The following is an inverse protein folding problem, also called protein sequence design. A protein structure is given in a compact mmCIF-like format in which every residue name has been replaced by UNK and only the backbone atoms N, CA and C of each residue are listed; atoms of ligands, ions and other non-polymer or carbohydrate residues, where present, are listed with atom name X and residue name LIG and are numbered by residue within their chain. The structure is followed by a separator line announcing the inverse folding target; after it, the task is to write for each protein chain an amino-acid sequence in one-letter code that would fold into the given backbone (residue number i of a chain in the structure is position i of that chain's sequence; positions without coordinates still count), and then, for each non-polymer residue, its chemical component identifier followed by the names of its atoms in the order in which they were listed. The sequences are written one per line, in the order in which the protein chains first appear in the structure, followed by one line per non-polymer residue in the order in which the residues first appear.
data_IF_611831389435
#
_entry.id   IF_611831389435
#
_cell.length_a   1.000
_cell.length_b   1.000
_cell.length_c   1.000
_cell.angle_alpha   90.00
_cell.angle_beta   90.00
_cell.angle_gamma   90.00
#
_symmetry.space_group_name_H-M   'P 1'
#
loop_
_entity.id
_entity.type
_entity.pdbx_description
1 polymer ?
#
# COMPACT_ATOMS: atom_id res chain seq x y z
N UNK A 1 10.55 4.67 2.86
CA UNK A 1 9.97 5.97 2.07
C UNK A 1 10.44 6.78 2.60
N UNK A 2 11.06 7.93 2.14
CA UNK A 2 11.32 9.38 2.50
C UNK A 2 10.07 10.08 1.87
N UNK A 3 10.07 11.85 2.21
CA UNK A 3 9.09 12.70 1.58
C UNK A 3 9.33 13.94 2.07
N UNK A 4 9.94 14.74 1.24
CA UNK A 4 10.00 15.93 1.72
C UNK A 4 10.35 16.97 0.55
N UNK A 5 10.32 18.32 0.22
CA UNK A 5 10.44 19.25 -0.64
C UNK A 5 11.69 19.76 -0.63
N UNK A 6 13.38 19.48 0.02
CA UNK A 6 14.35 20.16 0.12
C UNK A 6 15.27 19.51 -0.48
N UNK A 7 16.04 19.14 -1.69
CA UNK A 7 16.66 18.48 -2.28
C UNK A 7 18.06 17.58 -1.13
N UNK A 8 18.72 18.89 -0.65
CA UNK A 8 19.65 18.47 0.00
C UNK A 8 19.09 17.72 1.57
N UNK A 9 18.14 18.09 2.22
CA UNK A 9 17.38 17.03 3.17
C UNK A 9 17.23 15.91 3.00
N UNK A 10 16.88 15.88 1.67
CA UNK A 10 16.19 14.17 0.57
C UNK A 10 17.40 13.11 1.11
N UNK A 11 18.42 14.02 0.06
CA UNK A 11 19.79 13.57 0.18
C UNK A 11 20.80 13.02 1.06
N UNK A 12 20.72 13.62 2.29
CA UNK A 12 20.79 13.33 3.44
C UNK A 12 20.08 12.25 4.26
N UNK A 13 18.57 12.09 3.74
CA UNK A 13 17.53 11.27 4.69
C UNK A 13 17.71 10.18 3.56
N UNK A 14 18.04 10.15 2.89
CA UNK A 14 18.64 9.04 1.88
C UNK A 14 19.85 7.87 2.27
N UNK A 15 20.64 9.02 2.73
CA UNK A 15 21.67 7.85 2.96
C UNK A 15 22.03 8.15 4.78
N UNK A 16 21.36 8.60 4.89
CA UNK A 16 21.00 7.93 6.86
C UNK A 16 19.96 6.84 6.89
N UNK A 17 19.18 6.92 6.24
CA UNK A 17 18.01 5.48 5.97
C UNK A 17 19.12 4.48 4.97
N UNK A 18 19.85 4.53 4.48
CA UNK A 18 20.76 3.41 3.65
C UNK A 18 21.92 2.93 4.98
N UNK A 19 22.52 3.81 5.70
CA UNK A 19 23.20 3.67 6.59
C UNK A 19 22.96 2.97 8.05
N UNK A 20 21.05 2.72 7.85
CA UNK A 20 20.88 2.00 9.04
C UNK A 20 20.02 1.01 8.49
N UNK A 21 20.83 0.61 7.12
CA UNK A 21 20.62 -1.17 6.61
C UNK A 21 19.32 -0.67 5.49
N UNK A 22 19.03 0.19 4.83
CA UNK A 22 18.08 0.27 3.73
C UNK A 22 18.93 -0.33 2.92
N UNK A 23 18.23 -0.94 1.61
CA UNK A 23 18.88 -1.62 0.83
C UNK A 23 17.83 -1.02 -0.87
N UNK A 24 17.31 -0.33 -0.09
CA UNK A 24 16.17 0.28 -1.43
C UNK A 24 15.62 1.89 -0.91
N UNK A 25 15.94 3.12 -1.42
CA UNK A 25 14.70 4.06 -0.76
C UNK A 25 13.65 4.37 -1.95
N UNK A 26 12.99 4.95 -1.34
CA UNK A 26 11.64 4.96 -2.22
C UNK A 26 11.17 6.42 -1.82
N UNK A 27 10.84 7.34 -3.15
CA UNK A 27 10.52 8.57 -2.82
C UNK A 27 9.12 9.00 -2.75
N UNK A 28 8.54 9.93 -1.65
CA UNK A 28 7.50 9.77 -2.22
C UNK A 28 6.43 10.91 -2.74
N UNK A 29 6.49 11.19 -3.86
CA UNK A 29 5.57 12.31 -4.43
C UNK A 29 3.53 11.98 -4.92
N UNK A 30 3.29 10.91 -4.07
CA UNK A 30 2.05 11.07 -4.25
C UNK A 30 1.29 10.88 -2.79
N UNK A 31 1.76 11.71 -1.80
CA UNK A 31 0.89 11.78 -0.81
C UNK A 31 -0.19 12.99 -0.64
N UNK A 32 -1.41 12.73 -0.51
CA UNK A 32 -2.77 14.17 -0.41
C UNK A 32 -2.67 14.80 0.84
N UNK A 33 -1.63 14.47 1.57
CA UNK A 33 -2.75 14.58 2.98
C UNK A 33 -1.96 16.47 3.22
N UNK A 34 -2.77 17.05 4.11
CA UNK A 34 -2.94 18.11 3.92
C UNK A 34 -1.68 18.64 4.85
N UNK A 35 -1.07 18.07 6.11
CA UNK A 35 0.40 18.77 6.71
C UNK A 35 1.54 18.29 5.60
N UNK A 36 1.09 17.43 4.77
CA UNK A 36 2.80 17.14 3.98
C UNK A 36 2.64 18.05 2.83
N UNK A 37 1.64 18.29 2.35
CA UNK A 37 1.04 19.68 1.07
C UNK A 37 1.55 20.68 1.44
N UNK A 38 1.42 21.47 2.77
CA UNK A 38 1.47 22.62 3.58
C UNK A 38 2.92 22.47 3.82
N UNK A 39 4.01 21.48 3.39
CA UNK A 39 5.41 21.99 3.50
C UNK A 39 5.81 21.79 2.10
N UNK A 40 5.05 22.35 0.88
CA UNK A 40 5.38 21.92 -0.66
C UNK A 40 5.57 20.15 -1.05
N UNK A 41 5.52 19.45 -0.33
CA UNK A 41 6.06 17.82 -0.21
C UNK A 41 5.07 16.86 -1.14
N UNK A 42 5.26 15.63 -1.00
CA UNK A 42 4.41 14.81 -1.95
C UNK A 42 3.73 15.31 -2.73
N UNK A 43 2.73 15.10 -3.20
CA UNK A 43 1.73 15.38 -4.63
C UNK A 43 1.83 17.01 -4.67
N UNK A 44 2.61 17.70 -4.00
CA UNK A 44 2.40 19.33 -4.57
C UNK A 44 3.56 19.45 -5.20
N UNK A 45 4.51 18.21 -5.19
CA UNK A 45 5.48 18.47 -6.07
C UNK A 45 5.21 18.04 -7.50
N UNK A 46 4.21 17.39 -7.81
CA UNK A 46 3.94 17.40 -9.01
C UNK A 46 3.57 18.87 -10.28
N UNK A 47 3.66 19.91 -9.52
CA UNK A 47 3.34 21.02 -10.32
C UNK A 47 4.78 21.85 -10.14
N UNK A 48 5.95 21.02 -9.62
CA UNK A 48 6.63 22.02 -9.87
C UNK A 48 8.12 20.81 -10.82
N UNK A 49 7.88 20.67 -11.82
CA UNK A 49 9.00 19.34 -12.22
C UNK A 49 10.47 19.75 -12.65
N UNK A 50 11.20 21.34 -12.45
CA UNK A 50 12.29 21.16 -12.00
C UNK A 50 12.47 20.76 -10.47
N UNK A 51 12.07 21.26 -9.49
CA UNK A 51 12.16 20.98 -8.26
C UNK A 51 11.72 19.44 -8.10
N UNK A 52 11.09 18.77 -8.65
CA UNK A 52 11.63 17.33 -9.08
C UNK A 52 12.81 16.58 -9.46
N UNK A 53 12.86 16.97 -10.63
CA UNK A 53 14.32 16.92 -11.45
C UNK A 53 15.55 17.08 -10.27
N UNK A 54 15.69 18.14 -9.23
CA UNK A 54 16.56 18.61 -8.55
C UNK A 54 16.49 17.55 -7.40
N UNK A 55 15.52 17.12 -6.89
CA UNK A 55 15.12 15.90 -5.84
C UNK A 55 15.82 14.76 -6.46
N UNK A 56 15.29 14.06 -7.50
CA UNK A 56 15.75 13.31 -7.56
C UNK A 56 17.11 12.81 -7.87
N UNK A 57 17.57 13.93 -8.68
CA UNK A 57 18.81 13.85 -8.71
C UNK A 57 19.34 13.92 -7.64
N UNK A 58 19.43 14.74 -6.60
CA UNK A 58 20.10 14.81 -5.12
C UNK A 58 20.41 13.58 -4.50
N UNK A 59 18.83 12.70 -4.83
CA UNK A 59 18.99 11.21 -3.74
C UNK A 59 19.63 10.66 -4.40
N UNK A 60 19.41 10.29 -5.81
CA UNK A 60 20.27 9.13 -6.37
C UNK A 60 21.49 9.22 -6.51
N UNK A 61 22.40 10.37 -6.72
CA UNK A 61 23.87 10.58 -6.41
C UNK A 61 24.39 9.79 -5.02
N UNK A 62 23.75 10.40 -3.98
CA UNK A 62 23.86 10.45 -2.55
C UNK A 62 23.97 8.56 -2.29
N UNK A 63 23.32 7.96 -3.09
CA UNK A 63 22.94 6.41 -2.41
C UNK A 63 23.61 5.35 -3.49
N UNK A 64 23.82 4.30 -3.62
CA UNK A 64 24.54 3.18 -4.22
C UNK A 64 23.74 2.36 -4.40
N UNK A 65 22.66 2.03 -3.48
CA UNK A 65 21.24 1.33 -3.21
C UNK A 65 19.99 1.73 -4.88
N UNK A 66 19.23 0.97 -5.20
CA UNK A 66 18.34 0.79 -5.81
C UNK A 66 17.40 2.62 -5.51
N UNK A 67 17.02 3.90 -6.35
CA UNK A 67 16.01 5.04 -6.04
C UNK A 67 15.09 4.38 -6.68
N UNK A 68 14.08 4.37 -5.96
CA UNK A 68 12.55 4.12 -6.86
C UNK A 68 11.67 5.63 -6.50
N UNK A 69 10.68 5.34 -7.27
CA UNK A 69 9.75 6.90 -7.08
C UNK A 69 8.05 6.10 -7.36
N UNK A 70 7.30 7.08 -6.03
CA UNK A 70 5.74 7.28 -6.16
C UNK A 70 4.82 8.27 -6.39
N UNK A 71 4.31 7.90 -7.64
CA UNK A 71 3.67 9.69 -7.85
C UNK A 71 2.04 9.14 -7.93
N UNK A 72 1.19 9.75 -8.66
CA UNK A 72 0.10 10.37 -9.06
C UNK A 72 -0.04 10.72 -10.57
N UNK A 73 -1.24 10.46 -10.95
CA UNK A 73 -1.21 11.21 -12.43
C UNK A 73 -1.70 12.13 -12.72
N UNK A 74 -1.20 13.35 -11.44
CA UNK A 74 -1.05 14.53 -11.34
C UNK A 74 -1.65 15.49 -10.17
N UNK A 75 -1.34 16.58 -10.52
CA UNK A 75 -2.41 17.43 -9.20
C UNK A 75 -3.76 17.16 -9.41
N UNK A 76 -4.62 17.78 -10.63
CA UNK A 76 -6.03 17.63 -11.13
C UNK A 76 -6.47 17.32 -12.34
N UNK A 77 -7.40 16.67 -12.55
CA UNK A 77 -7.65 15.91 -13.31
C UNK A 77 -7.72 16.85 -15.04
N UNK A 78 -7.60 18.16 -14.83
CA UNK A 78 -6.84 19.24 -15.66
C UNK A 78 -5.83 19.34 -16.62
N UNK A 79 -4.75 18.69 -14.95
CA UNK A 79 -3.21 18.69 -15.20
C UNK A 79 -3.13 17.54 -14.62
N UNK A 80 -2.98 16.34 -15.70
CA UNK A 80 -2.23 15.07 -15.18
C UNK A 80 -0.74 14.57 -16.30
N UNK A 81 0.43 15.62 -15.22
CA UNK A 81 1.49 15.36 -15.98
C UNK A 81 2.26 14.23 -15.83
N UNK A 82 2.04 13.12 -15.24
CA UNK A 82 2.18 12.00 -14.77
C UNK A 82 3.86 11.36 -15.88
N UNK A 83 3.28 11.81 -17.21
CA UNK A 83 3.89 10.99 -18.27
C UNK A 83 5.19 11.91 -18.59
N UNK A 84 5.45 13.18 -17.94
CA UNK A 84 6.08 14.27 -17.99
C UNK A 84 7.25 14.40 -16.70
N UNK A 85 6.68 13.74 -15.59
CA UNK A 85 7.28 13.25 -14.36
C UNK A 85 7.95 11.89 -14.69
N UNK A 86 7.47 10.90 -15.54
CA UNK A 86 8.57 9.57 -15.81
C UNK A 86 9.56 9.63 -16.64
N UNK A 87 8.65 10.74 -17.75
CA UNK A 87 10.47 10.91 -18.38
C UNK A 87 11.64 11.27 -17.24
N UNK A 88 11.24 12.25 -16.39
CA UNK A 88 12.02 13.57 -15.78
C UNK A 88 12.98 12.36 -14.47
N UNK A 89 11.72 11.24 -14.26
CA UNK A 89 12.67 10.18 -13.29
C UNK A 89 13.44 9.36 -13.97
N UNK A 90 13.25 8.89 -14.75
CA UNK A 90 14.32 7.77 -15.99
C UNK A 90 15.45 8.67 -16.46
N UNK A 91 15.52 10.35 -16.65
CA UNK A 91 16.66 11.00 -16.57
C UNK A 91 17.62 11.03 -15.62
N UNK A 92 16.50 11.20 -14.44
CA UNK A 92 17.56 11.16 -13.33
C UNK A 92 17.96 9.99 -12.96
N UNK A 93 17.85 8.94 -13.50
CA UNK A 93 18.37 7.63 -13.02
C UNK A 93 17.39 7.04 -11.38
N UNK A 94 15.88 7.43 -11.68
CA UNK A 94 14.71 6.41 -11.11
C UNK A 94 14.85 4.85 -11.67
N UNK A 95 15.13 3.91 -10.63
CA UNK A 95 14.84 2.69 -11.04
C UNK A 95 13.43 1.60 -11.19
N UNK A 96 12.72 2.20 -10.78
CA UNK A 96 11.08 2.37 -10.64
C UNK A 96 10.39 2.56 -10.25
N UNK A 97 8.73 3.00 -11.14
CA UNK A 97 7.89 4.07 -10.79
C UNK A 97 7.14 3.21 -10.50
N UNK A 98 6.42 3.76 -9.58
CA UNK A 98 5.15 3.43 -8.76
C UNK A 98 3.97 4.48 -9.14
N UNK A 99 2.75 3.98 -9.84
CA UNK A 99 1.54 4.86 -10.18
C UNK A 99 0.55 5.08 -9.81
N UNK A 100 -0.21 5.49 -9.14
CA UNK A 100 -1.76 5.94 -8.75
C UNK A 100 -3.04 6.33 -9.75
N UNK A 101 -3.08 5.23 -9.98
CA UNK A 101 -4.15 6.24 -10.88
C UNK A 101 -5.64 6.93 -10.71
N UNK A 102 -4.93 7.96 -10.10
CA UNK A 102 -5.62 9.43 -9.83
C UNK A 102 -4.72 10.85 -8.75
N UNK A 103 -5.35 11.54 -9.45
CA UNK A 103 -4.89 12.59 -9.32
C UNK A 103 -5.04 13.07 -7.90
N UNK A 104 -3.86 13.80 -7.72
CA UNK A 104 -3.67 14.24 -6.16
C UNK A 104 -5.47 14.88 -5.55
N UNK A 105 -6.09 15.74 -6.26
CA UNK A 105 -7.51 16.76 -6.02
C UNK A 105 -8.64 15.28 -5.48
N UNK A 106 -8.41 14.08 -6.48
CA UNK A 106 -9.22 13.13 -6.38
C UNK A 106 -9.09 12.29 -5.14
N UNK A 107 -8.10 12.64 -4.59
CA UNK A 107 -7.48 12.00 -3.09
C UNK A 107 -7.70 10.17 -3.60
N UNK A 108 -9.13 9.44 -2.89
CA UNK A 108 -9.86 8.33 -3.17
C UNK A 108 -11.25 8.45 -3.41
N UNK A 109 -11.54 9.39 -3.72
CA UNK A 109 -13.13 9.47 -4.71
C UNK A 109 -12.64 9.11 -5.92
N UNK A 110 -14.19 8.82 -6.62
CA UNK A 110 -14.54 8.45 -7.73
C UNK A 110 -13.50 6.90 -7.67
N UNK A 111 -13.43 6.33 -9.54
CA UNK A 111 -12.74 4.74 -9.59
C UNK A 111 -10.94 5.65 -10.14
N UNK A 112 -10.02 4.68 -9.40
CA UNK A 112 -8.49 5.10 -10.08
C UNK A 112 -8.74 4.79 -11.95
N UNK A 113 -7.95 5.53 -12.82
CA UNK A 113 -7.82 5.58 -14.32
C UNK A 113 -6.82 4.85 -14.39
N UNK A 114 -6.78 3.96 -15.46
CA UNK A 114 -5.06 3.30 -16.01
C UNK A 114 -4.83 4.25 -16.73
N UNK A 115 -5.52 4.69 -18.11
CA UNK A 115 -4.76 5.47 -19.15
C UNK A 115 -3.74 6.40 -19.04
N UNK A 116 -3.78 6.90 -18.02
CA UNK A 116 -2.25 7.92 -17.31
C UNK A 116 -0.95 6.47 -17.48
N UNK A 117 -1.21 5.22 -16.84
CA UNK A 117 -0.45 4.58 -16.45
C UNK A 117 -0.12 3.66 -17.70
N UNK A 118 -1.04 3.39 -18.83
CA UNK A 118 -0.15 3.09 -19.85
C UNK A 118 0.63 3.98 -20.52
N UNK A 119 -0.09 4.98 -20.60
CA UNK A 119 0.92 5.72 -21.22
C UNK A 119 2.17 6.15 -20.69
N UNK A 120 2.05 6.40 -19.88
CA UNK A 120 3.34 6.39 -18.63
C UNK A 120 4.15 5.04 -19.25
N UNK A 121 4.04 3.65 -19.05
CA UNK A 121 4.08 2.74 -19.55
C UNK A 121 4.83 2.44 -20.79
N UNK A 122 4.27 3.09 -21.73
CA UNK A 122 4.49 3.64 -23.48
C UNK A 122 5.97 4.49 -23.65
N UNK A 123 5.95 5.43 -22.75
CA UNK A 123 6.87 6.65 -22.73
C UNK A 123 8.24 6.37 -22.03
N UNK A 124 8.34 5.21 -21.19
CA UNK A 124 9.57 5.27 -20.56
C UNK A 124 10.14 3.70 -20.20
N UNK A 125 11.42 3.41 -20.20
CA UNK A 125 12.06 2.15 -19.90
C UNK A 125 12.30 1.16 -19.06
N UNK A 126 12.02 2.49 -17.67
CA UNK A 126 12.12 2.12 -16.40
C UNK A 126 10.65 1.18 -15.96
N UNK A 127 10.86 -0.13 -14.95
CA UNK A 127 9.73 -0.96 -14.53
C UNK A 127 8.91 0.43 -14.06
N UNK A 128 7.28 -0.07 -14.49
CA UNK A 128 6.34 1.02 -13.99
C UNK A 128 5.36 -0.17 -12.84
N UNK A 129 4.90 -0.07 -11.85
CA UNK A 129 3.86 -0.60 -11.10
C UNK A 129 2.77 0.26 -10.54
N UNK A 130 1.30 -0.62 -11.72
CA UNK A 130 0.34 0.38 -11.54
C UNK A 130 -0.72 -0.21 -9.80
N UNK A 131 -1.10 1.16 -9.77
CA UNK A 131 -1.68 1.10 -8.33
C UNK A 131 -2.82 1.76 -8.54
N UNK A 132 -3.96 1.55 -7.50
CA UNK A 132 -5.41 1.90 -7.26
C UNK A 132 -6.57 1.10 -7.66
N UNK A 133 -7.30 1.44 -7.09
CA UNK A 133 -8.68 0.23 -6.83
C UNK A 133 -8.72 -1.06 -7.29
N UNK A 134 -8.02 -2.07 -7.20
CA UNK A 134 -6.77 -3.11 -7.37
C UNK A 134 -7.18 -4.03 -6.12
N UNK A 135 -8.94 -4.52 -6.16
CA UNK A 135 -9.22 -5.43 -5.17
C UNK A 135 -9.33 -6.84 -5.16
N UNK A 136 -9.33 -7.07 -6.86
CA UNK A 136 -9.57 -8.53 -6.76
C UNK A 136 -8.70 -9.34 -7.86
N UNK A 137 -8.30 -10.63 -8.35
CA UNK A 137 -8.08 -11.67 -8.94
C UNK A 137 -8.13 -10.67 -10.44
N UNK A 138 -9.49 -10.75 -10.87
CA UNK A 138 -9.86 -10.01 -11.77
C UNK A 138 -9.53 -8.86 -12.17
N UNK A 139 -10.00 -8.10 -11.67
CA UNK A 139 -9.42 -6.26 -11.42
C UNK A 139 -7.84 -6.45 -11.54
N UNK A 140 -6.72 -7.20 -10.98
CA UNK A 140 -5.30 -7.43 -10.82
C UNK A 140 -5.07 -7.96 -12.66
N UNK A 141 -5.69 -8.89 -12.98
CA UNK A 141 -5.46 -8.88 -14.63
C UNK A 141 -5.58 -8.16 -15.53
N UNK A 142 -7.41 -7.47 -15.20
CA UNK A 142 -7.45 -6.08 -16.13
C UNK A 142 -6.19 -5.22 -15.89
N UNK A 143 -6.08 -4.99 -14.74
CA UNK A 143 -4.94 -3.88 -14.61
C UNK A 143 -3.37 -4.02 -15.60
N UNK A 144 -3.31 -5.14 -15.24
CA UNK A 144 -1.87 -5.77 -15.98
C UNK A 144 -2.24 -5.81 -17.92
N UNK A 145 -3.47 -6.35 -18.38
CA UNK A 145 -3.28 -6.79 -19.54
C UNK A 145 -3.41 -5.48 -20.34
N UNK A 146 -4.49 -4.06 -19.19
CA UNK A 146 -4.77 -3.27 -19.92
C UNK A 146 -3.81 -1.96 -19.70
N UNK A 147 -2.55 -2.00 -18.90
CA UNK A 147 -1.93 -0.95 -18.80
C UNK A 147 0.16 -1.52 -19.26
N UNK A 148 -0.29 -2.69 -19.56
CA UNK A 148 1.16 -3.61 -19.75
C UNK A 148 2.35 -2.97 -18.55
N UNK A 149 1.87 -3.00 -17.33
CA UNK A 149 2.61 -2.58 -16.02
C UNK A 149 3.71 -3.67 -16.26
N UNK A 150 4.27 -3.35 -14.91
CA UNK A 150 5.62 -4.51 -15.01
C UNK A 150 5.05 -5.46 -13.60
N UNK A 151 4.27 -4.81 -12.94
CA UNK A 151 3.19 -5.00 -11.66
C UNK A 151 2.51 -4.34 -11.12
N UNK A 152 2.14 -5.13 -10.03
CA UNK A 152 1.01 -3.70 -9.35
C UNK A 152 1.47 -4.00 -7.39
N UNK A 153 0.80 -2.56 -7.32
CA UNK A 153 0.51 -2.19 -5.68
C UNK A 153 -0.64 -2.36 -5.37
N UNK A 154 -0.96 -3.23 -4.54
CA UNK A 154 -2.06 -3.31 -3.54
C UNK A 154 -1.89 -2.43 -1.93
N UNK A 155 -3.14 -1.72 -2.24
CA UNK A 155 -3.57 -1.20 -0.91
C UNK A 155 -3.91 -1.38 0.00
N UNK A 156 -5.23 -0.54 0.09
CA UNK A 156 -6.68 -0.64 0.86
C UNK A 156 -7.48 -2.13 0.81
N UNK A 157 -7.26 -2.98 -0.32
CA UNK A 157 -7.51 -3.96 -0.44
C UNK A 157 -6.82 -5.72 0.42
N UNK A 158 -5.68 -5.19 0.61
CA UNK A 158 -5.09 -6.29 1.26
C UNK A 158 -5.45 -6.24 3.04
N UNK A 159 -5.83 -4.52 3.78
CA UNK A 159 -6.27 -4.31 5.09
C UNK A 159 -7.42 -5.46 5.39
N UNK A 160 -6.97 -6.41 6.02
CA UNK A 160 -7.69 -7.02 6.67
C UNK A 160 -7.83 -8.43 6.22
N UNK A 161 -6.97 -8.43 4.78
CA UNK A 161 -7.52 -9.72 3.40
C UNK A 161 -5.91 -9.54 3.14
N UNK A 162 -5.12 -10.01 3.86
CA UNK A 162 -3.04 -10.05 2.73
C UNK A 162 -3.02 -11.31 2.37
N UNK A 163 -4.08 -12.34 2.50
CA UNK A 163 -4.13 -13.56 1.61
C UNK A 163 -4.47 -12.77 -0.58
N UNK A 164 -4.96 -11.76 -0.55
CA UNK A 164 -5.22 -11.16 -1.69
C UNK A 164 -4.01 -11.07 -2.76
N UNK A 165 -2.73 -11.29 -1.89
CA UNK A 165 -1.75 -11.29 -3.16
C UNK A 165 -1.27 -12.97 -3.38
N UNK A 166 -1.81 -13.70 -2.60
CA UNK A 166 -1.93 -14.99 -2.95
C UNK A 166 -2.82 -15.42 -4.23
N UNK A 167 -4.42 -15.00 -3.53
CA UNK A 167 -5.15 -15.02 -4.28
C UNK A 167 -4.92 -14.47 -5.89
N UNK A 168 -4.09 -13.29 -6.38
CA UNK A 168 -3.96 -12.51 -7.46
C UNK A 168 -2.50 -12.98 -8.00
N UNK A 169 -1.60 -13.75 -7.45
CA UNK A 169 -0.39 -14.76 -7.77
C UNK A 169 -1.22 -15.85 -8.82
N UNK A 170 -2.00 -16.85 -7.92
CA UNK A 170 -2.83 -18.35 -8.24
C UNK A 170 -3.45 -17.63 -9.72
N UNK A 171 -3.80 -16.62 -9.85
CA UNK A 171 -4.84 -16.02 -11.09
C UNK A 171 -4.26 -15.61 -12.17
N UNK A 172 -3.20 -14.92 -11.95
CA UNK A 172 -2.12 -14.63 -13.22
C UNK A 172 -1.59 -15.99 -13.80
N UNK A 173 -1.02 -16.23 -12.40
CA UNK A 173 -0.38 -18.03 -13.15
C UNK A 173 -1.36 -18.67 -13.67
N UNK A 174 -2.44 -19.03 -13.55
CA UNK A 174 -3.38 -20.09 -14.02
C UNK A 174 -4.36 -19.46 -14.61
N UNK A 175 -5.31 -18.19 -14.56
CA UNK A 175 -6.35 -17.99 -15.20
C UNK A 175 -7.76 -18.70 -13.64
N UNK A 176 -7.28 -19.11 -12.42
CA UNK A 176 -8.18 -19.67 -11.92
C UNK A 176 -8.07 -18.98 -10.92
N UNK A 177 -9.19 -18.51 -10.34
CA UNK A 177 -9.47 -17.98 -8.75
C UNK A 177 -9.15 -19.25 -8.19
N UNK A 178 -8.53 -18.63 -6.33
CA UNK A 178 -8.45 -20.03 -5.48
C UNK A 178 -9.91 -19.78 -4.82
N UNK A 179 -10.55 -20.67 -3.84
CA UNK A 179 -11.53 -21.10 -3.26
C UNK A 179 -10.93 -19.93 -2.06
N UNK A 180 -12.37 -19.89 -1.43
CA UNK A 180 -12.48 -18.98 -0.22
C UNK A 180 -11.95 -19.49 0.51
N UNK A 181 -10.74 -18.82 1.88
CA UNK A 181 -10.45 -19.26 3.15
C UNK A 181 -11.31 -19.17 3.99
N UNK A 182 -11.65 -20.53 4.67
CA UNK A 182 -12.77 -20.58 5.82
C UNK A 182 -11.53 -19.97 6.71
N UNK A 183 -13.15 -20.21 7.76
CA UNK A 183 -12.76 -19.05 9.05
C UNK A 183 -11.77 -19.48 9.97
N UNK A 184 -11.13 -20.89 9.91
CA UNK A 184 -10.15 -21.11 10.66
C UNK A 184 -8.91 -21.11 9.75
N UNK A 185 -8.45 -20.64 8.39
CA UNK A 185 -7.40 -20.58 7.84
C UNK A 185 -7.26 -19.32 7.95
N UNK A 186 -8.04 -18.14 7.95
CA UNK A 186 -8.24 -16.60 8.55
C UNK A 186 -7.43 -16.57 9.81
N UNK A 187 -8.84 -17.34 10.70
CA UNK A 187 -8.18 -17.31 12.17
C UNK A 187 -6.43 -17.20 12.67
N UNK A 188 -5.85 -18.40 11.67
CA UNK A 188 -4.40 -18.73 11.63
C UNK A 188 -3.59 -17.80 11.52
N UNK A 189 -3.97 -17.07 10.06
CA UNK A 189 -3.22 -15.54 9.23
C UNK A 189 -3.52 -14.73 10.58
N UNK A 190 -4.77 -14.35 11.62
CA UNK A 190 -4.78 -13.29 12.25
C UNK A 190 -3.90 -13.31 13.56
N UNK A 191 -4.19 -14.98 14.31
CA UNK A 191 -3.07 -14.70 15.21
C UNK A 191 -1.61 -15.12 14.79
N UNK A 192 -0.92 -15.43 13.78
CA UNK A 192 -0.09 -15.11 13.43
C UNK A 192 0.55 -13.37 13.42
N UNK A 193 -0.80 -12.80 12.64
CA UNK A 193 0.01 -11.32 12.39
C UNK A 193 0.18 -10.77 14.21
N UNK A 194 -0.64 -11.07 15.00
CA UNK A 194 -0.92 -9.85 16.21
C UNK A 194 0.11 -10.59 17.01
N UNK A 195 0.94 -12.43 16.83
CA UNK A 195 1.46 -12.32 18.03
C UNK A 195 3.10 -11.95 17.06
N UNK A 196 2.70 -11.49 15.80
CA UNK A 196 4.30 -10.74 15.27
C UNK A 196 3.98 -9.20 15.53
N UNK A 197 2.83 -9.00 15.59
CA UNK A 197 3.17 -6.96 16.05
C UNK A 197 3.32 -7.28 17.28
N UNK A 198 2.84 -8.03 18.29
CA UNK A 198 3.04 -7.72 20.06
C UNK A 198 4.78 -7.71 20.08
N UNK A 199 5.18 -8.96 19.63
CA UNK A 199 6.74 -9.58 19.59
C UNK A 199 7.49 -8.27 18.60
N UNK A 200 7.03 -7.58 17.76
CA UNK A 200 7.96 -6.73 17.14
C UNK A 200 7.84 -4.49 18.15
N UNK A 201 6.88 -4.37 17.82
CA UNK A 201 6.33 -3.48 18.92
C UNK A 201 6.51 -3.11 20.40
N UNK A 202 6.73 -4.67 21.10
CA UNK A 202 6.55 -4.88 22.35
C UNK A 202 4.87 -4.67 22.96
N UNK A 203 4.74 -4.96 24.32
CA UNK A 203 3.51 -5.40 24.56
C UNK A 203 2.59 -4.37 24.56
N UNK A 204 2.79 -3.10 24.60
CA UNK A 204 2.14 -1.90 25.02
C UNK A 204 1.61 -1.27 23.49
N UNK A 205 2.92 -1.05 22.37
CA UNK A 205 2.22 -0.41 21.26
C UNK A 205 1.84 -1.86 20.57
N UNK A 206 2.41 -2.87 20.62
CA UNK A 206 1.66 -4.32 19.65
C UNK A 206 0.34 -4.27 20.01
N UNK A 207 -0.09 -4.41 21.20
CA UNK A 207 -1.65 -4.34 21.60
C UNK A 207 -2.52 -3.23 20.72
N UNK A 208 -2.15 -1.81 20.79
CA UNK A 208 -2.10 -1.21 20.19
C UNK A 208 -2.58 -0.71 18.71
N UNK A 209 -1.65 -1.17 18.24
CA UNK A 209 -1.47 -1.48 17.42
C UNK A 209 -2.81 -2.85 16.19
N UNK A 210 -2.48 -3.66 17.15
CA UNK A 210 -3.59 -4.88 17.00
C UNK A 210 -4.83 -4.78 16.66
N UNK A 211 -5.64 -3.53 17.28
CA UNK A 211 -6.84 -3.13 17.20
C UNK A 211 -7.62 -2.44 15.90
N UNK A 212 -6.36 -1.74 15.20
CA UNK A 212 -6.91 -1.12 13.94
C UNK A 212 -6.76 -2.71 12.64
N UNK A 213 -6.09 -3.34 13.33
CA UNK A 213 -5.20 -4.59 12.20
C UNK A 213 -6.86 -5.81 12.23
N UNK A 214 -7.43 -5.90 13.58
CA UNK A 214 -8.28 -6.94 13.76
C UNK A 214 -9.34 -6.43 13.34
N UNK A 215 -9.83 -4.35 13.37
CA UNK A 215 -11.20 -3.76 13.22
C UNK A 215 -10.96 -4.32 11.05
N UNK A 216 -9.91 -4.54 11.14
CA UNK A 216 -10.06 -4.87 9.66
C UNK A 216 -10.28 -5.97 8.91
N UNK A 217 -9.87 -7.24 9.84
CA UNK A 217 -10.22 -8.45 9.15
C UNK A 217 -11.60 -8.82 9.63
N UNK A 218 -11.96 -8.28 10.66
CA UNK A 218 -13.62 -8.69 11.24
C UNK A 218 -14.40 -8.22 10.15
N UNK A 219 -13.91 -6.81 9.88
CA UNK A 219 -15.08 -6.15 8.76
C UNK A 219 -16.54 -6.44 8.20
N UNK A 220 -16.31 -7.68 8.06
CA UNK A 220 -17.72 -8.19 7.46
C UNK A 220 -18.18 -9.75 7.95
N UNK A 221 -17.83 -9.42 9.63
CA UNK A 221 -18.05 -11.02 10.63
C UNK A 221 -19.86 -10.39 11.10
N UNK A 222 -20.19 -11.18 11.07
CA UNK A 222 -21.30 -10.67 12.43
C UNK A 222 -20.79 -10.40 13.53
N UNK A 223 -21.85 -9.39 14.59
CA UNK A 223 -21.50 -9.12 15.65
C UNK A 223 -19.95 -8.34 15.91
N UNK A 224 -19.40 -8.03 14.53
CA UNK A 224 -18.20 -7.31 15.10
C UNK A 224 -18.32 -6.07 15.84
N UNK A 225 -19.12 -5.28 16.02
CA UNK A 225 -19.08 -4.30 16.81
C UNK A 225 -19.27 -4.59 18.12
N UNK A 226 -20.03 -5.36 18.50
CA UNK A 226 -20.04 -6.14 20.00
C UNK A 226 -18.34 -6.61 20.41
N UNK A 227 -18.17 -7.32 20.29
CA UNK A 227 -16.38 -7.67 19.49
C UNK A 227 -15.89 -6.93 19.66
N UNK A 228 -15.64 -5.86 18.88
CA UNK A 228 -14.66 -4.51 18.98
C UNK A 228 -14.61 -3.93 20.21
N UNK A 229 -16.10 -3.37 20.52
CA UNK A 229 -16.24 -2.71 21.84
C UNK A 229 -15.46 -3.45 22.98
N UNK A 230 -15.59 -4.66 23.25
CA UNK A 230 -14.63 -5.38 24.04
C UNK A 230 -12.98 -5.57 23.95
N UNK A 231 -13.19 -5.87 22.57
CA UNK A 231 -11.41 -6.28 22.24
C UNK A 231 -10.50 -4.46 22.43
N UNK A 232 -11.10 -3.72 22.09
CA UNK A 232 -10.31 -2.48 22.45
C UNK A 232 -10.29 -2.15 23.80
N UNK A 233 -10.42 -3.09 24.55
CA UNK A 233 -10.48 -2.40 25.71
C UNK A 233 -9.62 -3.55 26.21
N UNK A 234 -9.04 -4.20 25.84
CA UNK A 234 -7.89 -5.65 26.35
C UNK A 234 -6.21 -5.13 26.45
N UNK A 235 -6.08 -5.02 27.39
CA UNK A 235 -4.23 -4.53 27.55
C UNK A 235 -3.18 -5.27 28.02
N UNK A 236 -3.66 -6.70 27.47
CA UNK A 236 -2.97 -7.82 27.29
C UNK A 236 -2.51 -8.41 25.69
N UNK A 237 -1.64 -8.69 25.60
CA UNK A 237 -1.32 -9.47 24.14
C UNK A 237 -2.35 -11.08 24.01
N UNK A 238 -2.04 -11.34 24.68
CA UNK A 238 -2.38 -13.11 25.40
C UNK A 238 -4.08 -12.89 25.45
N UNK A 239 -4.76 -11.94 26.35
CA UNK A 239 -6.08 -11.69 25.93
C UNK A 239 -6.74 -11.27 25.31
N UNK A 240 -5.93 -10.88 24.02
CA UNK A 240 -6.44 -10.35 22.44
C UNK A 240 -6.24 -11.39 21.75
N UNK A 241 -5.65 -12.35 21.94
CA UNK A 241 -5.35 -13.33 21.18
C UNK A 241 -6.43 -14.84 21.32
N UNK A 242 -6.82 -14.62 23.31
CA UNK A 242 -8.26 -15.96 23.98
C UNK A 242 -9.49 -14.85 23.23
N UNK A 243 -9.24 -13.63 22.76
CA UNK A 243 -10.71 -12.95 22.80
C UNK A 243 -10.72 -13.15 20.89
N UNK A 244 -9.73 -13.29 20.42
CA UNK A 244 -10.14 -13.42 18.45
C UNK A 244 -10.05 -15.25 19.02
N UNK A 245 -9.46 -15.32 19.71
CA UNK A 245 -10.19 -17.38 19.19
C UNK A 245 -11.53 -17.89 19.93
N UNK A 246 -11.74 -16.98 20.95
CA UNK A 246 -13.55 -17.09 21.39
C UNK A 246 -14.18 -17.28 20.40
N UNK A 247 -13.67 -15.47 19.77
CA UNK A 247 -14.85 -15.21 18.93
C UNK A 247 -15.33 -16.11 17.63
N UNK A 248 -13.87 -16.87 17.03
CA UNK A 248 -13.61 -17.47 15.67
C UNK A 248 -14.88 -18.64 15.93
N UNK A 249 -14.62 -19.13 17.37
CA UNK A 249 -15.02 -20.47 17.87
C UNK A 249 -16.67 -20.03 17.93
N UNK A 250 -17.32 -19.25 18.28
CA UNK A 250 -18.50 -18.75 18.49
C UNK A 250 -18.81 -18.64 16.78
N UNK A 251 -18.43 -18.20 16.17
CA UNK A 251 -18.56 -17.83 14.65
C UNK A 251 -18.89 -19.64 13.83
N UNK A 252 -18.24 -20.08 14.13
CA UNK A 252 -17.76 -21.77 13.82
C UNK A 252 -18.67 -22.27 14.29
N UNK A 253 -19.51 -22.38 15.86
CA UNK A 253 -20.65 -22.70 16.12
C UNK A 253 -21.89 -22.37 15.79
N UNK A 254 -22.30 -21.28 14.65
CA UNK A 254 -23.21 -20.87 14.51
C UNK A 254 -23.18 -20.90 12.68
N UNK A 255 -22.29 -21.50 12.10
CA UNK A 255 -22.33 -22.48 10.90
C UNK A 255 -22.52 -24.05 10.95
N UNK A 256 -22.44 -24.43 12.19
CA UNK A 256 -23.25 -25.71 12.57
C UNK A 256 -24.67 -25.59 12.62
N UNK A 257 -24.98 -24.52 13.32
CA UNK A 257 -26.84 -24.35 13.07
C UNK A 257 -27.18 -24.05 11.90
N UNK A 258 -26.61 -23.26 11.02
CA UNK A 258 -27.28 -22.78 9.85
C UNK A 258 -27.33 -23.55 9.00
N UNK A 259 -26.38 -25.00 8.86
CA UNK A 259 -26.17 -26.12 7.78
C UNK A 259 -26.87 -27.40 7.95
N UNK A 260 -27.72 -26.86 9.23
CA UNK A 260 -28.74 -28.09 9.71
C UNK A 260 -30.56 -27.70 9.33
#
# INVERSE_FOLDING_TARGET
QIVGSDPEMMAIAAHLNVAAGATVIDINMGCPAKKVLKKAAGSALLRNTDLVAKILRAVVLQVDVPVTLKIRTGWCPANRNGIEIARIAEDCGIQLLSVHGRTRECRFKGQAEYDTIAAIKQAVSIPIIANGDIDSPDKAGHVLQYTKADGLMIGRAAQGRPWIFKEIEHFLATGKTLPSLGLYQKLKIIETHLKKLHSFYGEAKGIWYARKHVASYVKNLPERRIFLANFNKIESGLSQLEAINNYFEYLTGDEGAIAA
#
